data_IF_375179304798
#
_entry.id   IF_375179304798
#
_cell.length_a   1.000
_cell.length_b   1.000
_cell.length_c   1.000
_cell.angle_alpha   90.00
_cell.angle_beta   90.00
_cell.angle_gamma   90.00
#
_symmetry.space_group_name_H-M   'P 1'
#
loop_
_entity.id
_entity.type
_entity.pdbx_description
1 polymer ?
#
# COMPACT_ATOMS: atom_id res chain seq x y z
N UNK A 1 0.05 -5.57 17.13
CA UNK A 1 1.22 -4.73 17.22
C UNK A 1 2.03 -4.77 15.83
N UNK A 2 2.66 -6.08 15.71
CA UNK A 2 3.35 -6.05 14.51
C UNK A 2 2.72 -5.26 13.15
N UNK A 3 1.71 -5.82 12.75
CA UNK A 3 0.90 -5.22 12.05
C UNK A 3 0.16 -3.70 11.23
N UNK A 4 0.32 -3.19 13.03
CA UNK A 4 0.25 -2.19 12.86
C UNK A 4 1.41 -1.20 12.80
N UNK A 5 2.47 -1.51 13.25
CA UNK A 5 3.62 -1.17 12.81
C UNK A 5 4.27 -0.76 11.42
N UNK A 6 3.77 -1.66 10.99
CA UNK A 6 4.15 -2.18 9.53
C UNK A 6 3.04 -1.32 8.39
N UNK A 7 2.05 -1.12 9.31
CA UNK A 7 0.92 -0.15 8.63
C UNK A 7 0.92 1.40 8.77
N UNK A 8 1.86 1.69 9.87
CA UNK A 8 2.75 3.23 9.78
C UNK A 8 4.01 3.29 9.10
N UNK A 9 4.65 2.29 9.23
CA UNK A 9 5.95 2.36 8.00
C UNK A 9 5.63 2.50 6.31
N UNK A 10 4.61 1.91 6.34
CA UNK A 10 4.16 1.95 4.84
C UNK A 10 3.19 3.11 4.70
N UNK A 11 2.61 3.76 5.81
CA UNK A 11 1.59 4.98 5.33
C UNK A 11 2.83 6.41 5.83
N UNK A 12 3.87 6.26 6.18
CA UNK A 12 4.99 6.94 6.19
C UNK A 12 5.67 7.25 5.24
N UNK A 13 5.94 6.20 3.96
CA UNK A 13 6.67 6.35 2.91
C UNK A 13 5.94 7.57 2.07
N UNK A 14 7.52 7.96 1.43
CA UNK A 14 6.54 9.46 0.39
C UNK A 14 5.74 8.66 -0.55
N UNK A 15 6.48 7.74 -1.32
CA UNK A 15 5.31 6.86 -2.36
C UNK A 15 4.31 6.58 -2.02
N UNK A 16 3.92 6.39 -0.97
CA UNK A 16 1.94 6.10 0.04
C UNK A 16 1.85 7.36 0.02
N UNK A 17 2.03 8.13 0.31
CA UNK A 17 1.77 9.63 0.79
C UNK A 17 1.39 10.38 -0.43
N UNK A 18 2.48 10.45 -1.54
CA UNK A 18 2.29 11.03 -2.61
C UNK A 18 1.30 10.08 -3.74
N UNK A 19 1.17 8.70 -3.37
CA UNK A 19 -0.23 8.42 -4.15
C UNK A 19 -1.28 8.69 -3.65
N UNK A 20 -1.64 8.58 -2.25
CA UNK A 20 -2.53 8.73 -1.40
C UNK A 20 -3.24 10.32 -1.60
N UNK A 21 -2.31 10.87 -1.78
CA UNK A 21 -2.57 13.10 -1.96
C UNK A 21 -2.96 12.72 -3.84
N UNK A 22 -2.72 12.11 -4.44
CA UNK A 22 -3.12 12.33 -6.24
C UNK A 22 -5.00 11.51 -5.93
N UNK A 23 -4.76 10.83 -5.18
CA UNK A 23 -6.03 9.95 -5.36
C UNK A 23 -6.22 9.03 -5.62
N UNK A 24 -5.09 8.20 -6.10
CA UNK A 24 -4.47 7.02 -7.10
C UNK A 24 -4.07 5.86 -6.49
N UNK A 25 -4.04 5.77 -5.39
CA UNK A 25 -3.86 4.69 -4.16
C UNK A 25 -5.20 4.16 -3.82
N UNK A 26 -5.54 2.82 -3.87
CA UNK A 26 -6.32 1.84 -3.30
C UNK A 26 -5.46 0.69 -2.22
N UNK A 27 -6.03 0.65 -1.40
CA UNK A 27 -5.61 0.17 -0.16
C UNK A 27 -6.60 -1.44 -0.26
N UNK A 28 -6.00 -2.76 0.08
CA UNK A 28 -6.88 -3.99 0.04
C UNK A 28 -5.88 -4.85 1.69
N UNK A 29 -6.93 -4.96 2.40
CA UNK A 29 -6.28 -5.32 3.31
C UNK A 29 -6.20 -7.15 3.32
N UNK A 30 -5.46 -7.96 3.15
CA UNK A 30 -5.33 -8.98 3.13
C UNK A 30 -4.92 -10.03 4.40
N UNK A 31 -5.38 -10.08 4.89
CA UNK A 31 -5.37 -11.09 6.33
C UNK A 31 -4.35 -10.41 7.58
N UNK A 32 -3.02 -10.93 7.27
CA UNK A 32 -1.62 -10.40 7.97
C UNK A 32 -1.28 -9.47 7.06
N UNK A 33 -1.61 -9.44 5.51
CA UNK A 33 -1.02 -8.05 4.75
C UNK A 33 -1.78 -6.93 4.33
N UNK A 34 -1.19 -6.27 3.55
CA UNK A 34 -2.25 -5.60 2.41
C UNK A 34 -1.28 -5.33 1.14
N UNK A 35 -2.51 -5.44 0.20
CA UNK A 35 -2.11 -4.65 -1.29
C UNK A 35 -2.81 -3.24 -1.65
N UNK A 36 -1.36 -2.78 -1.85
CA UNK A 36 -1.36 -1.50 -2.46
C UNK A 36 -1.50 -1.49 -4.22
N UNK A 37 -2.68 -0.84 -4.54
CA UNK A 37 -3.01 -0.55 -6.54
C UNK A 37 -2.59 0.62 -6.75
N UNK A 38 -0.71 0.74 -7.48
CA UNK A 38 -0.86 2.12 -7.96
C UNK A 38 -1.02 2.74 -9.35
N UNK A 39 -1.95 3.77 -9.97
CA UNK A 39 -2.86 4.06 -10.67
C UNK A 39 -1.94 5.31 -11.50
N UNK A 40 -0.61 5.12 -11.53
CA UNK A 40 0.00 6.88 -11.89
C UNK A 40 1.09 6.51 -12.52
N UNK A 41 1.90 5.17 -12.32
CA UNK A 41 2.91 4.73 -13.18
C UNK A 41 3.59 3.08 -12.73
N UNK A 42 3.99 2.30 -14.18
CA UNK A 42 4.01 1.13 -13.49
C UNK A 42 5.35 0.93 -12.85
N UNK A 43 6.32 2.06 -12.38
CA UNK A 43 7.29 2.14 -11.98
C UNK A 43 6.95 2.07 -10.23
N UNK A 44 5.83 2.32 -10.18
CA UNK A 44 5.71 3.48 -8.37
C UNK A 44 5.94 1.91 -7.74
N UNK A 45 4.49 1.03 -7.74
CA UNK A 45 4.93 -0.31 -7.07
C UNK A 45 6.15 -0.81 -6.69
N UNK A 46 7.31 -0.53 -7.45
CA UNK A 46 8.38 -0.71 -7.41
C UNK A 46 9.23 0.09 -6.33
N UNK A 47 9.43 0.66 -6.70
CA UNK A 47 9.84 2.31 -5.68
C UNK A 47 9.23 2.28 -4.54
N UNK A 48 8.19 2.22 -4.06
CA UNK A 48 7.18 1.94 -3.42
C UNK A 48 7.64 0.94 -2.55
N UNK A 49 7.72 -0.61 -3.13
CA UNK A 49 8.48 -1.23 -2.08
C UNK A 49 10.14 -1.53 -2.10
N UNK A 50 10.66 -0.54 -2.61
CA UNK A 50 12.32 -0.17 -1.98
C UNK A 50 12.09 0.52 -1.14
N UNK A 51 11.41 1.55 -0.86
CA UNK A 51 11.05 2.73 0.06
C UNK A 51 11.14 1.89 1.49
N UNK A 52 10.02 1.01 1.47
CA UNK A 52 9.50 0.29 2.43
C UNK A 52 10.41 -0.87 2.89
N UNK A 53 11.49 -1.66 2.11
CA UNK A 53 12.38 -1.89 2.38
C UNK A 53 13.30 -1.56 2.76
N UNK A 54 13.89 -0.14 2.73
CA UNK A 54 14.78 0.75 3.33
C UNK A 54 14.65 0.61 4.41
N UNK A 55 13.29 1.27 4.58
CA UNK A 55 12.59 1.98 6.25
C UNK A 55 13.08 0.99 7.45
N UNK A 56 12.27 -0.62 6.56
CA UNK A 56 12.43 -2.37 7.49
C UNK A 56 13.47 -2.22 7.90
N UNK A 57 15.04 -1.58 7.47
CA UNK A 57 16.67 -2.49 8.02
C UNK A 57 16.71 -1.63 9.37
N UNK A 58 15.74 -0.77 9.69
CA UNK A 58 15.37 -0.13 11.24
C UNK A 58 14.60 -1.02 12.15
N UNK A 59 13.73 -1.83 11.36
CA UNK A 59 12.75 -2.61 12.13
C UNK A 59 13.03 -3.95 12.02
N UNK A 60 14.11 -4.49 12.51
CA UNK A 60 14.26 -6.30 12.00
C UNK A 60 13.60 -7.11 12.36
N UNK A 61 12.75 -6.92 13.29
CA UNK A 61 11.73 -7.54 13.91
C UNK A 61 10.85 -7.77 12.77
N UNK A 62 10.76 -7.30 12.13
CA UNK A 62 9.50 -6.76 10.87
C UNK A 62 10.07 -8.14 10.03
N UNK A 63 9.48 -9.23 9.58
CA UNK A 63 10.22 -10.06 8.54
C UNK A 63 8.69 -9.81 7.43
N UNK A 64 9.15 -8.90 6.16
CA UNK A 64 8.43 -8.72 5.46
C UNK A 64 8.58 -8.97 3.85
N UNK A 65 7.89 -9.96 3.53
CA UNK A 65 8.04 -10.41 1.71
C UNK A 65 7.26 -9.34 1.15
N UNK A 66 8.00 -8.91 -0.02
CA UNK A 66 6.97 -7.93 -0.65
C UNK A 66 6.85 -8.46 -2.03
N UNK A 67 5.59 -8.30 -2.98
CA UNK A 67 5.79 -9.12 -4.09
C UNK A 67 5.22 -7.82 -5.26
N UNK A 68 5.60 -7.63 -6.27
CA UNK A 68 5.15 -6.59 -6.74
C UNK A 68 4.99 -7.63 -8.70
N UNK A 69 3.68 -6.51 -8.89
CA UNK A 69 3.05 -7.07 -10.52
C UNK A 69 2.48 -5.74 -11.16
N UNK A 70 2.77 -5.69 -12.48
CA UNK A 70 2.29 -4.43 -13.37
C UNK A 70 1.42 -5.07 -14.54
N UNK A 71 0.24 -4.49 -14.53
CA UNK A 71 -0.84 -5.43 -15.48
C UNK A 71 -1.58 -4.40 -15.60
N UNK A 72 -2.48 -4.71 -16.35
CA UNK A 72 -4.09 -4.07 -16.60
C UNK A 72 -4.86 -4.24 -15.90
N UNK A 73 -5.03 -3.38 -14.94
CA UNK A 73 -6.53 -3.24 -13.81
C UNK A 73 -7.36 -3.48 -14.97
N UNK A 74 -8.63 -4.54 -14.93
CA UNK A 74 -9.65 -4.27 -15.11
C UNK A 74 -10.66 -2.97 -14.32
N UNK A 75 -10.74 -2.25 -14.16
CA UNK A 75 -11.35 -0.62 -13.12
C UNK A 75 -12.99 -1.80 -13.15
N UNK A 76 -13.24 -2.24 -11.93
CA UNK A 76 -14.60 -2.61 -11.91
C UNK A 76 -15.51 -1.87 -11.12
N UNK A 77 -16.01 -0.95 -11.31
CA UNK A 77 -16.68 -0.39 -10.73
C UNK A 77 -17.25 -0.76 -9.24
N UNK A 78 -17.41 -1.80 -9.12
CA UNK A 78 -17.82 -2.61 -8.04
C UNK A 78 -17.05 -2.18 -6.44
N UNK A 79 -15.71 -2.06 -6.65
CA UNK A 79 -14.71 -1.70 -5.14
C UNK A 79 -15.25 -0.16 -4.73
N UNK A 80 -15.31 0.35 -5.42
CA UNK A 80 -15.54 1.81 -4.77
C UNK A 80 -16.26 1.93 -3.78
N UNK A 81 -17.43 0.97 -3.80
CA UNK A 81 -18.68 1.49 -2.91
C UNK A 81 -18.59 1.02 -1.59
N UNK A 82 -17.90 0.04 -0.79
CA UNK A 82 -17.64 -0.20 0.00
C UNK A 82 -16.27 0.13 1.32
N UNK A 83 -15.84 1.20 0.67
CA UNK A 83 -14.83 2.13 1.67
C UNK A 83 -15.32 3.48 2.42
N UNK A 84 -16.41 3.80 1.56
CA UNK A 84 -16.80 5.15 2.04
C UNK A 84 -17.59 4.85 3.46
N UNK A 85 -17.63 3.89 3.65
CA UNK A 85 -18.36 3.46 5.35
C UNK A 85 -17.41 3.09 6.72
N UNK A 86 -15.97 3.17 6.35
CA UNK A 86 -15.05 2.95 7.51
C UNK A 86 -14.04 3.77 7.72
N UNK A 87 -14.56 5.37 7.35
CA UNK A 87 -13.50 6.43 8.34
C UNK A 87 -14.73 7.18 8.68
N UNK A 88 -15.71 6.66 9.29
CA UNK A 88 -16.54 7.50 10.29
C UNK A 88 -17.02 6.04 11.53
N UNK A 89 -16.26 5.77 12.35
CA UNK A 89 -16.21 5.57 13.91
C UNK A 89 -14.93 6.27 14.37
#
# INVERSE_FOLDING_TARGET
ELLQELKQIVRGTECFRAAEASGKLDRVPTGDGMALLFFHSPEEPARCALEISRTLQDHPHIQLRMGVHSGQSTESPMLTTKQTLQDRE
#
